data_IF_271265587056
#
_entry.id   IF_271265587056
#
_cell.length_a   1.000
_cell.length_b   1.000
_cell.length_c   1.000
_cell.angle_alpha   90.00
_cell.angle_beta   90.00
_cell.angle_gamma   90.00
#
_symmetry.space_group_name_H-M   'P 1'
#
loop_
_entity.id
_entity.type
_entity.pdbx_description
1 polymer ?
#
# COMPACT_ATOMS: atom_id res chain seq x y z
N UNK A 1 34.67 28.38 13.92
CA UNK A 1 33.87 27.53 12.68
C UNK A 1 32.56 27.14 13.16
N UNK A 2 31.92 27.70 12.47
CA UNK A 2 30.45 27.30 12.67
C UNK A 2 29.87 26.23 12.28
N UNK A 3 29.79 24.92 12.74
CA UNK A 3 28.93 23.56 12.01
C UNK A 3 27.75 24.04 11.78
N UNK A 4 27.11 24.38 10.40
CA UNK A 4 26.18 24.42 9.67
C UNK A 4 25.42 23.15 9.93
N UNK A 5 24.51 22.67 11.44
CA UNK A 5 24.21 21.45 11.25
C UNK A 5 22.54 21.79 9.95
N UNK A 6 22.18 21.29 9.31
CA UNK A 6 21.44 21.10 8.57
C UNK A 6 20.27 20.10 8.76
N UNK A 7 19.36 20.24 9.65
CA UNK A 7 18.44 19.13 10.26
C UNK A 7 17.18 19.33 9.09
N UNK A 8 17.35 18.96 7.95
CA UNK A 8 16.45 18.52 6.92
C UNK A 8 15.62 17.82 6.89
N UNK A 9 14.34 18.72 7.95
CA UNK A 9 13.36 18.05 8.40
C UNK A 9 12.10 17.32 6.95
N UNK A 10 11.91 16.36 6.91
CA UNK A 10 10.52 15.47 5.81
C UNK A 10 9.66 16.26 5.74
N UNK A 11 9.66 17.77 6.05
CA UNK A 11 8.10 18.59 6.23
C UNK A 11 8.55 19.82 4.96
N UNK A 12 9.42 20.19 4.89
CA UNK A 12 9.15 21.37 3.95
C UNK A 12 9.01 21.62 2.96
N UNK A 13 9.38 20.37 1.79
CA UNK A 13 9.05 20.03 0.54
C UNK A 13 8.37 19.11 0.28
N UNK A 14 6.91 18.13 -0.06
CA UNK A 14 6.70 17.50 -0.15
C UNK A 14 6.53 17.27 -2.13
N UNK A 15 7.64 17.67 -3.11
CA UNK A 15 7.86 16.85 -3.81
C UNK A 15 7.96 15.82 -3.73
N UNK A 16 7.11 14.65 -4.38
CA UNK A 16 7.00 13.59 -5.03
C UNK A 16 7.97 13.05 -6.08
N UNK A 17 9.10 12.32 -5.86
CA UNK A 17 10.23 11.89 -6.91
C UNK A 17 9.33 10.64 -7.47
N UNK A 18 8.94 9.71 -7.04
CA UNK A 18 8.47 8.38 -7.48
C UNK A 18 7.27 8.08 -6.45
N UNK A 19 6.18 7.59 -6.80
CA UNK A 19 5.02 6.93 -6.49
C UNK A 19 4.86 5.23 -7.49
N UNK A 20 4.71 4.57 -5.81
CA UNK A 20 4.57 2.96 -6.27
C UNK A 20 3.17 2.50 -5.13
N UNK A 21 2.75 1.47 -5.49
CA UNK A 21 1.37 0.97 -4.66
C UNK A 21 1.66 -0.27 -4.73
N UNK A 22 1.05 -1.00 -3.87
CA UNK A 22 0.59 -2.32 -3.43
C UNK A 22 -0.49 -2.77 -3.07
N UNK A 23 -0.93 -3.83 -3.40
CA UNK A 23 -2.56 -3.91 -3.15
C UNK A 23 -3.26 -5.24 -2.79
N UNK A 24 -3.02 -5.95 -1.86
CA UNK A 24 -3.48 -7.31 -1.36
C UNK A 24 -5.05 -7.05 -0.89
N UNK A 25 -6.08 -7.57 -2.09
CA UNK A 25 -7.14 -7.76 -1.92
C UNK A 25 -7.64 -8.24 -0.43
N UNK A 26 -7.54 -9.33 -0.07
CA UNK A 26 -8.07 -9.80 0.90
C UNK A 26 -7.55 -9.70 2.16
N UNK A 27 -6.46 -8.77 2.44
CA UNK A 27 -6.34 -8.51 3.22
C UNK A 27 -6.99 -6.90 3.80
N UNK A 28 -7.37 -6.23 2.80
CA UNK A 28 -7.87 -5.29 3.03
C UNK A 28 -6.24 -4.18 2.85
N UNK A 29 -5.61 -4.55 2.23
CA UNK A 29 -4.80 -3.47 2.30
C UNK A 29 -4.28 -2.88 0.86
N UNK A 30 -4.06 -1.60 1.09
CA UNK A 30 -4.02 -0.71 0.03
C UNK A 30 -2.99 0.68 -0.06
N UNK A 31 -1.70 -0.13 0.03
CA UNK A 31 -0.66 0.71 0.91
C UNK A 31 0.48 1.23 -0.77
N UNK A 32 0.35 3.04 -0.53
CA UNK A 32 1.37 3.91 -1.13
C UNK A 32 2.88 3.62 -0.66
N UNK A 33 3.98 3.91 -1.65
CA UNK A 33 5.47 4.38 -1.24
C UNK A 33 5.74 5.54 -2.36
N UNK A 34 6.53 6.50 -1.25
CA UNK A 34 6.37 7.49 -2.32
C UNK A 34 8.03 7.61 -1.93
N UNK A 35 8.48 8.02 -2.55
CA UNK A 35 10.16 8.94 -2.55
C UNK A 35 9.84 10.09 -2.74
N UNK A 36 10.15 10.96 -1.36
CA UNK A 36 10.13 12.46 -1.70
C UNK A 36 11.77 13.12 -1.57
N UNK A 37 11.24 14.21 -2.35
CA UNK A 37 12.55 14.55 -2.61
C UNK A 37 13.89 15.11 -1.41
N UNK A 38 14.73 15.15 -1.18
CA UNK A 38 15.49 15.48 0.13
C UNK A 38 15.90 14.35 0.68
N UNK A 39 15.66 13.06 0.21
CA UNK A 39 16.07 11.64 0.74
C UNK A 39 14.87 10.88 1.69
N UNK A 40 13.89 11.73 1.65
CA UNK A 40 12.59 11.06 2.21
C UNK A 40 11.61 10.08 1.82
N UNK A 41 11.36 9.10 2.69
CA UNK A 41 10.15 8.15 2.03
C UNK A 41 9.01 8.37 2.68
N UNK A 42 7.89 8.26 2.19
CA UNK A 42 5.97 7.85 3.01
C UNK A 42 6.02 6.39 2.44
N UNK A 43 5.60 5.83 3.50
CA UNK A 43 4.75 4.48 3.11
C UNK A 43 3.11 4.48 3.88
N UNK A 44 2.29 4.84 3.54
CA UNK A 44 0.38 4.53 4.21
C UNK A 44 0.05 3.81 3.33
N UNK A 45 -1.06 3.67 4.21
CA UNK A 45 -2.31 3.09 3.92
C UNK A 45 -3.32 4.09 4.18
N UNK A 46 -3.62 4.67 3.16
CA UNK A 46 -4.90 5.70 3.91
C UNK A 46 -6.39 5.83 3.53
N UNK A 47 -6.33 4.74 2.38
CA UNK A 47 -7.44 4.02 2.00
C UNK A 47 -8.31 2.98 2.23
N UNK A 48 -7.47 1.64 2.79
CA UNK A 48 -8.00 0.88 3.57
C UNK A 48 -8.38 1.22 5.26
N UNK A 49 -8.55 -0.44 5.27
CA UNK A 49 -9.30 -0.85 7.09
C UNK A 49 -8.31 -0.57 7.72
N UNK A 50 -7.01 -1.07 7.23
CA UNK A 50 -5.67 -1.45 8.27
C UNK A 50 -5.18 -0.12 8.27
N UNK A 51 -5.14 1.07 8.20
CA UNK A 51 -4.81 2.52 8.04
C UNK A 51 -2.99 2.44 8.69
N UNK A 52 -2.18 3.14 8.54
CA UNK A 52 -1.16 3.56 8.89
C UNK A 52 -0.61 4.77 7.59
N UNK A 53 0.72 5.00 8.83
CA UNK A 53 1.92 5.75 7.89
C UNK A 53 3.09 5.85 8.65
N UNK A 54 3.79 5.57 7.85
CA UNK A 54 5.08 6.00 8.03
C UNK A 54 6.26 6.61 7.49
N UNK A 55 6.57 7.96 7.62
CA UNK A 55 7.74 8.45 7.16
C UNK A 55 9.19 8.98 8.03
N UNK A 56 9.68 8.63 6.87
CA UNK A 56 11.17 8.27 7.61
C UNK A 56 12.27 9.05 6.19
N UNK A 57 13.61 8.45 6.33
CA UNK A 57 15.02 8.98 5.92
C UNK A 57 15.21 7.51 4.88
N UNK A 58 15.45 7.64 3.82
CA UNK A 58 16.11 6.68 2.93
C UNK A 58 17.75 7.22 2.54
N UNK A 59 18.57 5.55 2.42
CA UNK A 59 20.03 5.74 1.84
C UNK A 59 20.21 5.11 0.87
N UNK A 60 20.47 5.89 -0.90
CA UNK A 60 21.30 4.98 -1.28
C UNK A 60 22.35 4.06 -1.45
N UNK A 61 22.24 2.70 -1.15
CA UNK A 61 23.44 1.71 -0.83
C UNK A 61 23.85 1.40 -2.57
N UNK A 62 24.84 1.35 -2.79
CA UNK A 62 25.41 0.81 -3.80
C UNK A 62 26.47 -0.40 -3.62
N UNK A 63 26.26 -1.14 -3.96
CA UNK A 63 27.07 -2.63 -4.11
C UNK A 63 27.67 -2.46 -5.02
N UNK A 64 28.98 -3.45 -5.14
CA UNK A 64 29.34 -4.02 -6.15
C UNK A 64 28.81 -4.36 -7.60
N UNK A 65 27.55 -5.16 -7.34
CA UNK A 65 26.36 -5.69 -8.53
C UNK A 65 24.96 -5.69 -8.40
N UNK A 66 24.96 -4.39 -7.12
CA UNK A 66 23.56 -3.87 -7.27
C UNK A 66 23.54 -2.91 -5.84
N UNK A 67 22.36 -1.90 -6.63
CA UNK A 67 21.60 -0.86 -5.91
C UNK A 67 20.11 -0.86 -5.21
N UNK A 68 20.40 -0.52 -3.77
CA UNK A 68 19.03 -0.65 -3.11
C UNK A 68 18.77 0.98 -2.49
N UNK A 69 17.84 0.73 -1.70
CA UNK A 69 17.48 2.53 -1.20
C UNK A 69 17.22 1.29 0.27
N UNK A 70 18.20 1.61 1.48
CA UNK A 70 18.07 0.95 2.80
C UNK A 70 16.95 2.31 3.33
N UNK A 71 15.98 2.02 3.97
CA UNK A 71 15.11 3.08 4.94
C UNK A 71 15.68 3.20 6.06
N UNK A 72 16.22 4.15 6.23
CA UNK A 72 17.24 3.69 7.62
C UNK A 72 16.80 4.54 8.52
N UNK A 73 15.95 5.24 8.60
CA UNK A 73 14.85 5.78 9.81
C UNK A 73 13.58 6.34 9.34
N UNK A 74 12.63 5.44 10.36
CA UNK A 74 11.28 6.12 10.51
C UNK A 74 11.28 6.99 11.68
N UNK A 75 10.89 8.40 11.30
CA UNK A 75 10.44 9.85 11.83
C UNK A 75 9.37 9.74 12.44
N UNK A 76 8.24 9.26 11.49
CA UNK A 76 7.29 9.25 12.25
C UNK A 76 6.41 7.91 12.08
N UNK A 77 5.52 7.73 12.81
CA UNK A 77 4.48 6.52 12.87
C UNK A 77 3.64 6.58 13.67
N UNK A 78 2.32 6.59 12.77
CA UNK A 78 1.22 6.67 12.84
C UNK A 78 0.75 5.41 12.74
N UNK A 79 -0.16 4.47 13.54
CA UNK A 79 -1.37 3.08 13.63
C UNK A 79 -2.48 3.49 14.51
N UNK A 80 -3.53 3.63 14.08
CA UNK A 80 -4.53 3.45 14.98
C UNK A 80 -4.67 2.52 15.77
N UNK A 81 -4.27 2.31 16.44
CA UNK A 81 -4.14 1.15 17.49
C UNK A 81 -3.51 -0.36 17.39
N UNK A 82 -3.03 -0.81 18.76
CA UNK A 82 -2.99 -2.31 18.92
C UNK A 82 -4.19 -3.41 18.55
N UNK A 83 -4.92 -3.07 17.78
CA UNK A 83 -6.60 -3.87 17.32
C UNK A 83 -6.90 -4.71 16.48
N UNK A 84 -5.78 -4.36 15.55
CA UNK A 84 -5.33 -5.54 14.47
C UNK A 84 -4.68 -6.62 14.35
N UNK A 85 -5.22 -7.56 13.40
CA UNK A 85 -4.91 -9.06 13.48
C UNK A 85 -3.73 -8.62 12.95
N UNK A 86 -2.25 -9.48 13.55
CA UNK A 86 -0.98 -9.43 13.02
C UNK A 86 -0.80 -9.58 11.36
N UNK A 87 -1.28 -10.77 10.73
CA UNK A 87 -1.63 -11.16 9.57
C UNK A 87 -1.88 -9.94 8.97
N UNK A 88 -2.66 -9.07 9.26
CA UNK A 88 -3.49 -7.98 8.19
C UNK A 88 -2.93 -6.72 8.27
N UNK A 89 -1.59 -6.69 9.31
CA UNK A 89 -0.59 -5.15 8.85
C UNK A 89 0.46 -5.57 7.94
N UNK A 90 0.54 -4.47 7.40
CA UNK A 90 1.42 -4.16 6.43
C UNK A 90 2.83 -4.42 7.46
N UNK A 91 4.00 -5.50 6.93
CA UNK A 91 5.37 -5.94 8.30
C UNK A 91 6.39 -5.05 7.67
N UNK A 92 6.30 -3.50 8.14
CA UNK A 92 7.27 -2.65 8.16
C UNK A 92 8.43 -2.82 9.26
N UNK A 93 9.89 -2.82 8.64
CA UNK A 93 10.55 -2.84 10.05
C UNK A 93 11.70 -1.53 9.44
N UNK A 94 12.31 -1.24 10.99
CA UNK A 94 13.44 0.12 10.75
C UNK A 94 14.30 -1.12 9.66
N UNK A 95 15.10 -0.31 8.75
CA UNK A 95 15.87 -0.74 7.68
C UNK A 95 15.55 -1.92 6.82
N UNK A 96 14.20 -1.59 6.81
CA UNK A 96 13.94 -2.37 5.20
C UNK A 96 14.59 -1.85 4.19
N UNK A 97 14.46 -2.56 3.07
CA UNK A 97 14.91 -2.41 1.69
C UNK A 97 14.17 -2.64 0.59
N UNK A 98 14.24 -1.17 -0.14
CA UNK A 98 13.74 -1.29 -1.36
C UNK A 98 14.82 -1.84 -2.58
N UNK A 99 14.55 -2.89 -2.94
CA UNK A 99 15.22 -3.04 -4.41
C UNK A 99 14.62 -3.22 -4.80
N UNK A 100 15.31 -2.43 -6.10
CA UNK A 100 14.89 -2.13 -7.33
C UNK A 100 15.10 -3.53 -8.65
N UNK A 101 13.93 -4.25 -8.70
CA UNK A 101 13.36 -5.30 -9.50
C UNK A 101 13.58 -5.38 -10.92
N UNK A 102 12.79 -4.31 -11.27
CA UNK A 102 13.20 -3.45 -13.16
C UNK A 102 12.63 -1.84 -12.70
N UNK A 103 12.87 -1.40 -14.09
CA UNK A 103 12.00 -0.35 -14.63
C UNK A 103 10.50 0.10 -13.99
N UNK A 104 9.74 -1.38 -13.43
CA UNK A 104 8.19 -1.14 -13.60
C UNK A 104 7.88 -1.88 -12.24
N UNK A 105 9.15 -2.20 -11.26
CA UNK A 105 8.76 -3.03 -10.13
C UNK A 105 9.60 -2.46 -9.00
N UNK A 106 9.49 -2.29 -7.80
CA UNK A 106 10.20 -2.63 -6.69
C UNK A 106 9.83 -3.32 -5.70
N UNK A 107 10.64 -4.29 -4.50
CA UNK A 107 10.59 -5.41 -3.51
C UNK A 107 10.20 -4.03 -2.20
N UNK A 108 9.47 -4.29 -1.51
CA UNK A 108 9.66 -3.79 0.01
C UNK A 108 9.21 -5.03 0.87
N UNK A 109 9.48 -5.00 1.89
CA UNK A 109 9.56 -6.65 2.65
C UNK A 109 8.34 -7.95 1.83
N UNK A 110 8.90 -8.13 1.24
CA UNK A 110 8.74 -9.02 -0.25
C UNK A 110 7.56 -8.85 -1.09
N UNK A 111 7.16 -7.87 -0.79
CA UNK A 111 5.60 -7.41 -1.83
C UNK A 111 6.17 -6.43 -2.57
N UNK A 112 5.69 -6.71 -3.71
CA UNK A 112 5.77 -6.08 -4.79
C UNK A 112 5.30 -4.67 -5.37
N UNK A 113 5.40 -3.21 -5.35
CA UNK A 113 5.58 -2.22 -5.73
C UNK A 113 5.00 -2.23 -6.72
N UNK A 114 4.20 -1.40 -7.75
CA UNK A 114 3.99 -0.85 -8.95
C UNK A 114 3.97 0.80 -9.36
N UNK A 115 5.01 0.93 -9.95
CA UNK A 115 4.86 2.15 -10.11
C UNK A 115 3.30 3.04 -10.77
N UNK A 116 3.42 4.29 -10.32
CA UNK A 116 2.66 5.21 -10.70
C UNK A 116 2.39 6.36 -10.92
N UNK A 117 2.11 6.75 -11.83
CA UNK A 117 2.35 8.35 -12.31
C UNK A 117 1.20 9.49 -11.78
N UNK A 118 0.37 9.04 -10.91
CA UNK A 118 -1.16 9.31 -10.22
C UNK A 118 -1.07 8.89 -8.77
N UNK A 119 -0.22 9.94 -7.83
CA UNK A 119 -0.38 9.97 -6.50
C UNK A 119 -1.79 9.58 -6.32
N UNK A 120 -3.07 10.15 -6.61
CA UNK A 120 -4.53 10.53 -6.18
C UNK A 120 -4.97 9.32 -6.68
N UNK A 121 -4.26 8.17 -7.18
CA UNK A 121 -4.98 6.90 -7.82
C UNK A 121 -5.45 6.18 -6.44
N UNK A 122 -6.79 5.93 -6.82
CA UNK A 122 -7.74 5.28 -5.78
C UNK A 122 -7.51 3.84 -5.88
N UNK A 123 -6.55 2.86 -4.69
CA UNK A 123 -6.71 1.84 -4.53
C UNK A 123 -7.61 1.65 -3.83
N UNK A 124 -8.25 1.78 -3.54
CA UNK A 124 -9.30 0.89 -2.99
C UNK A 124 -10.46 0.86 -4.15
N UNK A 125 -10.74 1.09 -5.00
CA UNK A 125 -11.48 1.17 -6.59
C UNK A 125 -10.74 -0.21 -6.98
N UNK A 126 -9.47 -0.17 -7.17
CA UNK A 126 -8.43 -1.67 -8.02
C UNK A 126 -8.63 -2.38 -7.21
N UNK A 127 -8.79 -2.31 -5.51
CA UNK A 127 -8.83 -3.14 -4.48
C UNK A 127 -10.19 -4.24 -4.95
N UNK A 128 -11.34 -3.43 -4.99
CA UNK A 128 -12.64 -3.81 -5.09
C UNK A 128 -12.85 -4.54 -6.57
N UNK A 129 -12.00 -3.95 -7.56
CA UNK A 129 -12.42 -4.08 -9.15
C UNK A 129 -11.56 -5.80 -9.11
N UNK A 130 -10.40 -6.09 -8.41
CA UNK A 130 -9.53 -7.40 -8.45
C UNK A 130 -10.71 -8.36 -7.31
N UNK A 131 -11.50 -7.77 -6.38
CA UNK A 131 -12.07 -8.82 -5.67
C UNK A 131 -13.00 -9.34 -6.37
N UNK A 132 -14.18 -8.38 -7.59
CA UNK A 132 -15.23 -8.54 -8.74
C UNK A 132 -14.77 -9.50 -9.21
N UNK A 133 -13.36 -9.32 -10.15
CA UNK A 133 -12.98 -10.08 -10.81
C UNK A 133 -12.67 -11.36 -10.76
N UNK A 134 -11.94 -11.87 -9.46
CA UNK A 134 -11.87 -12.91 -8.51
C UNK A 134 -13.17 -13.81 -8.58
N UNK A 135 -14.34 -13.20 -7.92
CA UNK A 135 -15.45 -13.95 -7.33
C UNK A 135 -15.88 -14.09 -9.30
N UNK A 136 -16.24 -13.22 -10.03
CA UNK A 136 -16.81 -13.65 -10.91
C UNK A 136 -16.09 -14.69 -11.77
N UNK A 137 -14.96 -14.73 -11.50
CA UNK A 137 -14.10 -15.69 -12.25
C UNK A 137 -14.50 -17.26 -11.84
N UNK A 138 -14.74 -17.18 -10.40
CA UNK A 138 -14.98 -18.30 -9.89
C UNK A 138 -16.43 -18.49 -10.14
N UNK A 139 -17.12 -17.85 -9.70
CA UNK A 139 -18.30 -18.49 -9.66
C UNK A 139 -19.40 -17.96 -10.85
N UNK A 140 -18.98 -17.05 -11.57
CA UNK A 140 -20.22 -16.64 -12.50
C UNK A 140 -20.62 -15.18 -12.54
N UNK A 141 -20.46 -14.51 -13.15
CA UNK A 141 -21.07 -13.08 -12.65
C UNK A 141 -22.66 -12.98 -12.25
N UNK A 142 -23.42 -14.17 -12.70
CA UNK A 142 -24.93 -14.28 -12.28
C UNK A 142 -24.87 -14.70 -10.70
N UNK A 143 -24.37 -15.58 -10.49
CA UNK A 143 -23.78 -15.97 -9.25
C UNK A 143 -23.52 -14.88 -7.96
N UNK A 144 -22.54 -14.06 -8.66
CA UNK A 144 -22.23 -13.16 -7.90
C UNK A 144 -22.96 -11.88 -7.44
N UNK A 145 -24.02 -11.70 -8.69
CA UNK A 145 -24.81 -10.76 -8.29
C UNK A 145 -25.94 -10.86 -7.44
N UNK A 146 -26.40 -12.49 -7.94
CA UNK A 146 -27.20 -13.04 -6.97
C UNK A 146 -27.02 -13.53 -5.09
N UNK A 147 -26.01 -13.84 -4.86
CA UNK A 147 -25.54 -13.85 -3.42
C UNK A 147 -24.70 -12.57 -3.08
N UNK A 148 -23.69 -12.03 -3.51
CA UNK A 148 -23.41 -10.30 -2.86
C UNK A 148 -23.75 -9.59 -3.26
N UNK A 149 -25.13 -9.34 -4.42
CA UNK A 149 -25.27 -8.36 -4.76
C UNK A 149 -27.43 -8.56 -4.59
N UNK A 150 -27.55 -9.28 -3.52
CA UNK A 150 -28.95 -9.29 -3.13
C UNK A 150 -30.10 -9.52 -5.07
N UNK A 151 -29.38 -10.12 -5.95
CA UNK A 151 -29.66 -10.01 -7.10
C UNK A 151 -29.66 -8.86 -7.68
N UNK A 152 -29.79 -7.70 -7.07
CA UNK A 152 -29.98 -6.43 -7.53
C UNK A 152 -29.24 -5.73 -8.85
N UNK A 153 -27.96 -6.04 -8.19
CA UNK A 153 -26.45 -5.60 -9.78
C UNK A 153 -25.45 -5.68 -9.02
N UNK A 154 -24.04 -5.79 -9.97
CA UNK A 154 -22.90 -5.32 -9.94
C UNK A 154 -22.38 -4.42 -9.10
N UNK A 155 -22.91 -3.27 -8.88
CA UNK A 155 -22.71 -2.04 -8.53
C UNK A 155 -23.01 -2.18 -6.96
N UNK A 156 -23.67 -2.66 -6.58
CA UNK A 156 -24.00 -3.31 -5.42
C UNK A 156 -23.23 -4.12 -4.84
N UNK A 157 -22.94 -4.93 -5.12
CA UNK A 157 -21.63 -6.06 -4.89
C UNK A 157 -20.04 -5.41 -4.61
N UNK A 158 -20.24 -4.00 -5.81
CA UNK A 158 -18.98 -3.62 -5.47
C UNK A 158 -19.08 -2.31 -4.05
N UNK A 159 -20.03 -2.07 -4.21
CA UNK A 159 -20.08 -1.17 -2.59
C UNK A 159 -20.48 -1.90 -1.21
N UNK A 160 -21.08 -3.03 -1.26
CA UNK A 160 -20.65 -4.09 -0.24
C UNK A 160 -18.90 -4.23 -0.09
N UNK A 161 -18.69 -4.48 -1.29
CA UNK A 161 -16.94 -5.28 -1.29
C UNK A 161 -15.75 -3.55 -1.00
N UNK A 162 -16.71 -2.88 -0.98
CA UNK A 162 -15.74 -1.42 -0.22
C UNK A 162 -15.58 -1.24 1.14
N UNK A 163 -16.90 -1.92 1.98
CA UNK A 163 -16.86 -1.88 3.16
C UNK A 163 -15.75 -3.09 3.84
N UNK A 164 -14.95 -2.52 5.27
CA UNK A 164 -14.38 -2.75 6.02
C UNK A 164 -14.26 -4.25 6.83
N UNK A 165 -13.51 -5.08 7.15
CA UNK A 165 -14.00 -6.39 7.41
C UNK A 165 -15.30 -6.51 6.77
N UNK A 166 -14.32 -7.55 5.56
CA UNK A 166 -15.57 -7.93 4.95
C UNK A 166 -16.49 -9.14 6.06
N UNK A 167 -17.63 -8.70 6.26
CA UNK A 167 -18.02 -9.51 7.35
C UNK A 167 -19.01 -10.30 6.46
N UNK A 168 -19.39 -11.53 6.46
CA UNK A 168 -20.33 -12.64 6.51
C UNK A 168 -20.67 -12.42 4.80
N UNK A 169 -19.83 -12.51 3.99
CA UNK A 169 -19.83 -13.19 2.72
C UNK A 169 -19.51 -14.82 3.24
N UNK A 170 -20.93 -15.09 3.39
CA UNK A 170 -20.95 -16.67 3.40
C UNK A 170 -20.88 -17.21 1.96
N UNK A 171 -19.92 -17.35 1.29
CA UNK A 171 -19.31 -18.31 0.21
C UNK A 171 -19.25 -19.31 0.78
N UNK A 172 -19.94 -20.55 0.87
CA UNK A 172 -19.21 -21.72 1.50
C UNK A 172 -18.69 -22.04 -0.55
N UNK A 173 -17.83 -22.17 -0.35
CA UNK A 173 -16.66 -22.16 -1.65
C UNK A 173 -16.87 -24.15 -1.73
#
# INVERSE_FOLDING_TARGET
MLLLVVFVSCGARKNTSSCYYFIEPFKEQEVKFQLINDSCFSISDETGCYRFLYEGRYKLQKQKRSSYLLLDTVIKSEMPSWQYPPERVFPMNDKDTVRIVSKKRILISKQVFRPTDNPLLDLQKIRVDMLVDYFVRKLGKAAVVQVMGDGKSIELVRKRLMECFLSDLNVEL
#
